data_IF_038199609912
#
_entry.id   IF_038199609912
#
_cell.length_a   1.000
_cell.length_b   1.000
_cell.length_c   1.000
_cell.angle_alpha   90.00
_cell.angle_beta   90.00
_cell.angle_gamma   90.00
#
_symmetry.space_group_name_H-M   'P 1'
#
loop_
_entity.id
_entity.type
_entity.pdbx_description
1 polymer ?
#
# COMPACT_ATOMS: atom_id res chain seq x y z
N UNK A 1 43.68 -13.10 14.79
CA UNK A 1 43.17 -12.57 13.57
C UNK A 1 41.74 -12.09 13.23
N UNK A 2 41.12 -12.06 13.81
CA UNK A 2 40.32 -10.34 13.65
C UNK A 2 38.92 -10.72 12.39
N UNK A 3 38.02 -10.04 12.79
CA UNK A 3 37.01 -9.54 13.76
C UNK A 3 35.97 -9.46 13.86
N UNK A 4 34.71 -9.52 14.68
CA UNK A 4 33.36 -9.30 14.02
C UNK A 4 32.87 -8.01 14.27
N UNK A 5 32.23 -7.35 13.39
CA UNK A 5 31.96 -6.25 13.90
C UNK A 5 30.08 -6.14 14.99
N UNK A 6 30.51 -5.44 16.11
CA UNK A 6 29.39 -4.87 16.52
C UNK A 6 29.41 -3.71 16.75
N UNK A 7 28.18 -2.86 17.01
CA UNK A 7 27.30 -1.65 17.60
C UNK A 7 27.65 -0.54 16.24
N UNK A 8 26.49 -0.11 16.43
CA UNK A 8 26.02 1.55 16.82
C UNK A 8 24.56 1.40 16.90
N UNK A 9 24.35 1.78 18.43
CA UNK A 9 22.90 2.26 18.57
C UNK A 9 22.96 3.58 18.54
N UNK A 10 22.07 4.35 18.35
CA UNK A 10 21.93 5.65 19.39
C UNK A 10 20.38 5.77 19.12
N UNK A 11 19.84 6.62 20.26
CA UNK A 11 18.08 6.63 20.21
C UNK A 11 17.90 8.34 19.89
N UNK A 12 16.96 8.68 19.05
CA UNK A 12 16.28 9.60 19.07
C UNK A 12 14.63 9.77 19.36
N UNK A 13 14.30 9.75 20.60
CA UNK A 13 13.24 10.21 21.02
C UNK A 13 12.88 11.82 20.52
N UNK A 14 11.90 11.40 19.37
CA UNK A 14 10.72 13.09 19.32
C UNK A 14 10.19 12.42 19.24
N UNK A 15 8.96 12.92 20.38
CA UNK A 15 7.52 13.25 20.98
C UNK A 15 6.87 14.14 19.75
N UNK A 16 5.86 13.65 19.38
CA UNK A 16 4.31 14.35 19.06
C UNK A 16 3.19 13.63 18.42
N UNK A 17 2.60 12.66 19.46
CA UNK A 17 1.16 12.29 19.15
C UNK A 17 -0.14 14.10 18.48
N UNK A 18 -0.35 14.16 17.78
CA UNK A 18 -1.57 14.54 17.25
C UNK A 18 -2.93 13.95 17.63
N UNK A 19 -3.30 13.29 18.55
CA UNK A 19 -4.15 12.71 18.88
C UNK A 19 -5.59 13.75 18.70
N UNK A 20 -6.05 14.21 17.85
CA UNK A 20 -7.23 15.12 17.89
C UNK A 20 -8.61 14.53 17.18
N UNK A 21 -9.01 13.39 18.42
CA UNK A 21 -10.60 12.81 18.29
C UNK A 21 -10.92 13.71 19.16
N UNK A 22 -12.27 14.45 19.03
CA UNK A 22 -12.76 15.25 19.69
C UNK A 22 -14.45 15.06 19.23
N UNK A 23 -15.47 14.65 20.21
CA UNK A 23 -16.68 14.35 19.70
C UNK A 23 -17.91 15.55 19.78
N UNK A 24 -18.87 14.87 19.34
CA UNK A 24 -19.76 15.72 19.54
C UNK A 24 -20.55 16.30 20.94
N UNK A 25 -20.66 17.95 20.98
CA UNK A 25 -21.29 18.23 22.06
C UNK A 25 -22.90 18.48 21.68
N UNK A 26 -23.69 17.74 22.35
CA UNK A 26 -25.12 17.75 22.53
C UNK A 26 -24.99 18.56 24.23
N UNK A 27 -25.42 19.62 24.17
CA UNK A 27 -26.25 20.08 25.54
C UNK A 27 -27.58 20.19 25.28
N UNK A 28 -28.25 19.46 26.54
CA UNK A 28 -29.75 19.65 26.22
C UNK A 28 -29.66 20.95 27.24
N UNK A 29 -30.22 21.69 27.21
CA UNK A 29 -30.38 22.73 28.63
C UNK A 29 -32.29 22.69 28.65
N UNK A 30 -32.36 22.62 29.87
CA UNK A 30 -33.77 22.49 30.59
C UNK A 30 -35.10 23.44 30.46
N UNK A 31 -36.04 22.94 30.59
CA UNK A 31 -37.41 24.11 30.67
C UNK A 31 -37.28 24.41 31.62
N UNK A 32 -37.36 26.43 32.24
CA UNK A 32 -37.68 26.91 32.96
C UNK A 32 -37.91 28.33 32.81
N UNK A 33 -39.31 28.43 32.38
CA UNK A 33 -40.71 29.04 33.47
C UNK A 33 -40.36 30.53 33.79
N UNK A 34 -41.19 31.72 33.59
CA UNK A 34 -41.74 32.32 34.10
C UNK A 34 -40.66 33.60 33.21
N UNK A 35 -41.27 34.81 32.97
CA UNK A 35 -42.17 35.77 33.85
C UNK A 35 -43.29 36.54 32.19
N UNK A 36 -44.17 36.44 32.63
CA UNK A 36 -44.96 37.58 31.98
C UNK A 36 -44.74 38.88 32.21
N UNK A 37 -45.72 39.82 31.66
CA UNK A 37 -45.66 41.35 31.74
C UNK A 37 -44.79 41.97 30.88
N UNK A 38 -44.75 42.69 29.84
CA UNK A 38 -45.29 43.95 29.43
C UNK A 38 -45.86 44.13 27.81
N UNK A 39 -47.28 44.93 28.20
CA UNK A 39 -48.27 45.13 27.02
C UNK A 39 -47.99 46.53 27.28
N UNK A 40 -48.06 47.80 26.32
CA UNK A 40 -48.78 48.62 26.30
C UNK A 40 -47.94 50.01 26.49
N UNK A 41 -47.48 51.05 25.48
CA UNK A 41 -47.80 51.80 24.75
C UNK A 41 -47.16 52.34 23.40
N UNK A 42 -47.54 52.42 22.58
CA UNK A 42 -49.08 53.69 22.03
C UNK A 42 -49.15 53.79 20.70
N UNK A 43 -50.02 54.04 20.30
CA UNK A 43 -50.96 55.29 20.00
C UNK A 43 -50.64 56.11 18.48
N UNK A 44 -51.58 54.92 17.64
CA UNK A 44 -51.84 55.53 16.00
C UNK A 44 -53.38 56.67 16.41
N UNK A 45 -52.52 58.04 16.78
CA UNK A 45 -53.96 58.91 16.60
C UNK A 45 -53.45 60.29 15.19
N UNK A 46 -54.43 60.25 14.92
CA UNK A 46 -55.14 61.08 14.11
C UNK A 46 -53.65 62.71 14.12
N UNK A 47 -53.56 63.18 13.07
CA UNK A 47 -54.17 64.30 12.16
C UNK A 47 -53.57 65.22 11.16
N UNK A 48 -54.24 65.35 10.38
CA UNK A 48 -54.17 66.16 8.94
C UNK A 48 -53.67 67.22 8.68
N UNK A 49 -52.17 67.95 9.29
CA UNK A 49 -51.91 69.02 9.50
C UNK A 49 -50.36 69.39 8.78
N UNK A 50 -50.63 70.30 7.74
CA UNK A 50 -49.95 70.83 6.94
C UNK A 50 -49.03 71.75 7.41
N UNK A 51 -47.67 71.80 6.90
CA UNK A 51 -46.33 72.37 7.12
C UNK A 51 -45.59 71.93 8.52
N UNK A 52 -44.30 72.14 8.14
CA UNK A 52 -43.05 72.62 7.97
C UNK A 52 -41.89 71.73 8.22
N UNK A 53 -40.91 72.04 7.39
CA UNK A 53 -39.89 71.25 7.13
C UNK A 53 -38.68 70.83 7.78
N UNK A 54 -39.33 71.08 9.06
CA UNK A 54 -38.30 70.99 10.96
C UNK A 54 -38.13 69.49 10.96
N UNK A 55 -39.57 68.81 10.92
CA UNK A 55 -39.55 67.41 11.32
C UNK A 55 -38.68 66.39 10.48
N UNK A 56 -38.72 66.97 9.03
CA UNK A 56 -38.05 65.86 8.17
C UNK A 56 -36.28 65.67 8.44
N UNK A 57 -35.58 66.72 8.65
CA UNK A 57 -34.42 66.78 9.44
C UNK A 57 -34.14 65.71 10.30
N UNK A 58 -34.49 65.39 11.27
CA UNK A 58 -34.22 64.32 12.11
C UNK A 58 -34.66 62.91 11.68
N UNK A 59 -35.50 62.93 10.90
CA UNK A 59 -35.65 61.41 10.31
C UNK A 59 -34.81 61.46 9.35
N UNK A 60 -34.47 62.28 8.40
CA UNK A 60 -33.54 62.33 7.06
C UNK A 60 -32.22 62.13 8.04
N UNK A 61 -31.75 62.50 9.14
CA UNK A 61 -30.29 62.06 9.95
C UNK A 61 -30.53 60.19 10.34
N UNK A 62 -31.69 59.77 10.34
CA UNK A 62 -32.03 58.64 11.38
C UNK A 62 -31.76 57.35 9.96
N UNK A 63 -32.27 57.56 8.89
CA UNK A 63 -32.98 57.05 7.35
C UNK A 63 -30.97 57.05 6.96
N UNK A 64 -30.44 58.21 7.11
CA UNK A 64 -29.12 58.39 6.68
C UNK A 64 -27.91 57.43 7.52
N UNK A 65 -28.24 57.62 8.82
CA UNK A 65 -27.56 56.74 9.69
C UNK A 65 -27.59 55.11 9.40
N UNK A 66 -29.10 54.35 9.41
CA UNK A 66 -29.39 53.34 9.32
C UNK A 66 -29.39 52.64 7.91
N UNK A 67 -29.08 53.64 6.66
CA UNK A 67 -28.51 53.65 5.23
C UNK A 67 -26.98 52.91 5.31
N UNK A 68 -26.37 53.65 6.27
CA UNK A 68 -25.00 53.48 6.57
C UNK A 68 -24.51 52.11 7.39
N UNK A 69 -25.58 52.11 8.39
CA UNK A 69 -25.17 50.72 8.71
C UNK A 69 -25.19 49.73 7.99
N UNK A 70 -26.71 49.62 7.07
CA UNK A 70 -26.75 48.67 6.22
C UNK A 70 -26.09 48.12 5.23
N UNK A 71 -25.54 49.82 4.52
CA UNK A 71 -24.40 48.85 3.76
C UNK A 71 -23.44 48.68 4.47
N UNK A 72 -22.92 48.95 5.92
CA UNK A 72 -21.56 48.43 6.19
C UNK A 72 -21.86 46.93 6.59
N UNK A 73 -23.22 46.17 7.24
CA UNK A 73 -23.80 44.71 7.51
C UNK A 73 -23.71 44.05 5.73
N UNK A 74 -23.89 45.08 4.38
CA UNK A 74 -23.92 44.20 3.64
C UNK A 74 -22.77 43.80 2.68
N UNK A 75 -21.68 44.68 3.02
CA UNK A 75 -20.49 44.56 3.02
C UNK A 75 -19.36 43.66 3.68
N UNK A 76 -19.49 43.49 5.28
CA UNK A 76 -19.08 42.26 5.59
C UNK A 76 -19.85 41.02 5.18
N UNK A 77 -21.25 41.20 4.90
CA UNK A 77 -21.64 40.05 4.40
C UNK A 77 -21.35 39.53 2.97
N UNK A 78 -21.06 40.26 2.66
CA UNK A 78 -20.06 40.51 0.57
C UNK A 78 -18.79 39.91 1.45
N UNK A 79 -18.24 40.65 2.02
CA UNK A 79 -16.89 39.95 2.96
C UNK A 79 -16.84 38.61 2.37
N UNK A 80 -17.44 38.22 3.71
CA UNK A 80 -17.28 36.80 4.24
C UNK A 80 -18.12 35.37 2.81
N UNK A 81 -18.97 36.08 1.91
CA UNK A 81 -19.66 35.14 0.97
C UNK A 81 -18.48 34.71 0.37
N UNK A 82 -17.73 36.26 -0.20
CA UNK A 82 -16.15 35.96 -0.99
C UNK A 82 -15.13 34.74 -0.47
N UNK A 83 -15.16 35.08 0.63
CA UNK A 83 -13.68 34.40 1.53
C UNK A 83 -14.73 33.01 1.90
N UNK A 84 -15.39 32.56 1.92
CA UNK A 84 -16.49 30.76 1.65
C UNK A 84 -16.23 30.53 0.31
N UNK A 85 -16.65 31.60 -0.95
CA UNK A 85 -16.29 30.92 -1.94
C UNK A 85 -14.72 30.80 -2.32
N UNK A 86 -14.27 31.71 -2.19
CA UNK A 86 -12.68 31.23 -2.30
C UNK A 86 -12.42 30.07 -1.60
N UNK A 87 -12.45 29.50 -0.12
CA UNK A 87 -12.11 28.39 0.24
C UNK A 87 -12.68 27.03 -0.67
N UNK A 88 -14.27 27.38 -0.60
CA UNK A 88 -14.79 26.39 -1.60
C UNK A 88 -13.82 26.20 -2.79
N UNK A 89 -13.56 26.87 -3.42
CA UNK A 89 -12.88 26.91 -4.87
C UNK A 89 -11.42 26.29 -4.44
N UNK A 90 -11.04 26.47 -3.49
CA UNK A 90 -9.44 25.59 -3.02
C UNK A 90 -9.70 24.38 -2.85
N UNK A 91 -10.77 24.33 -1.80
CA UNK A 91 -11.00 22.79 -1.60
C UNK A 91 -11.54 21.48 -2.40
N UNK A 92 -12.40 22.21 -3.76
CA UNK A 92 -12.39 21.33 -5.07
C UNK A 92 -11.26 21.88 -5.86
N UNK A 93 -10.37 22.44 -5.71
CA UNK A 93 -9.21 22.09 -6.12
C UNK A 93 -7.84 21.28 -5.92
N UNK A 94 -8.13 21.45 -4.43
CA UNK A 94 -7.12 20.08 -3.90
C UNK A 94 -7.46 19.07 -4.23
N UNK A 95 -9.07 18.66 -4.32
CA UNK A 95 -9.84 17.48 -4.57
C UNK A 95 -9.66 16.83 -5.62
N UNK A 96 -10.00 17.69 -6.55
CA UNK A 96 -9.03 17.60 -8.26
C UNK A 96 -7.41 16.73 -7.97
N UNK A 97 -6.95 17.35 -7.58
CA UNK A 97 -5.51 17.03 -7.56
C UNK A 97 -5.58 15.77 -7.04
N UNK A 98 -6.00 15.53 -5.97
CA UNK A 98 -6.05 14.09 -4.76
C UNK A 98 -6.54 13.20 -5.75
N UNK A 99 -7.99 13.37 -6.38
CA UNK A 99 -8.31 12.60 -7.42
C UNK A 99 -7.36 12.07 -8.72
N UNK A 100 -6.13 13.02 -9.10
CA UNK A 100 -5.83 12.74 -10.04
C UNK A 100 -4.69 12.35 -9.76
N UNK A 101 -4.22 12.51 -8.67
CA UNK A 101 -2.77 11.84 -8.08
C UNK A 101 -2.93 10.45 -7.50
N UNK A 102 -4.73 10.25 -6.51
CA UNK A 102 -4.95 8.70 -6.94
C UNK A 102 -5.08 7.86 -7.77
N UNK A 103 -5.27 8.25 -9.17
CA UNK A 103 -5.37 7.76 -10.37
C UNK A 103 -3.96 7.21 -10.98
N UNK A 104 -3.15 8.22 -11.18
CA UNK A 104 -2.10 8.08 -11.14
C UNK A 104 -1.13 6.97 -10.56
N UNK A 105 -1.53 7.01 -8.96
CA UNK A 105 -0.52 6.06 -8.16
C UNK A 105 -1.58 4.61 -8.56
N UNK A 106 -2.98 4.69 -8.83
CA UNK A 106 -3.84 3.00 -9.09
C UNK A 106 -3.21 2.50 -10.75
N UNK A 107 -2.46 3.50 -11.37
CA UNK A 107 -2.44 3.11 -12.62
C UNK A 107 -0.37 2.52 -12.79
N UNK A 108 0.15 3.35 -11.42
CA UNK A 108 1.47 2.81 -11.49
C UNK A 108 1.63 1.39 -10.41
N UNK A 109 0.18 1.24 -9.42
CA UNK A 109 0.13 -0.01 -9.07
C UNK A 109 0.10 -1.13 -9.96
N UNK A 110 -0.25 -0.79 -10.66
CA UNK A 110 -1.38 -1.88 -11.96
C UNK A 110 0.06 -1.98 -12.60
N UNK A 111 0.59 -1.08 -13.30
CA UNK A 111 2.07 -1.16 -13.72
C UNK A 111 3.17 -1.99 -13.44
N UNK A 112 2.88 -1.76 -12.00
CA UNK A 112 3.75 -2.39 -11.13
C UNK A 112 3.97 -3.89 -10.86
N UNK A 113 2.53 -4.29 -11.08
CA UNK A 113 1.82 -5.40 -10.68
C UNK A 113 1.64 -6.79 -12.06
N UNK A 114 1.84 -5.84 -13.32
CA UNK A 114 2.15 -6.18 -14.42
C UNK A 114 3.71 -6.68 -14.74
N UNK A 115 4.26 -5.61 -14.41
CA UNK A 115 5.45 -6.14 -14.26
C UNK A 115 6.32 -7.10 -13.45
N UNK A 116 5.57 -7.57 -11.76
CA UNK A 116 6.40 -8.26 -11.65
C UNK A 116 5.33 -9.90 -11.69
N UNK A 117 4.61 -9.93 -12.37
CA UNK A 117 3.60 -11.03 -13.07
C UNK A 117 4.62 -11.43 -14.07
N UNK A 118 4.58 -10.34 -15.24
CA UNK A 118 6.25 -10.76 -16.03
C UNK A 118 7.24 -11.49 -16.00
N UNK A 119 7.78 -10.62 -14.66
CA UNK A 119 9.27 -11.32 -14.12
C UNK A 119 8.81 -12.57 -13.35
N UNK A 120 7.72 -13.06 -12.64
CA UNK A 120 7.53 -14.23 -12.11
C UNK A 120 7.44 -15.20 -13.20
N UNK A 121 6.83 -14.68 -14.10
CA UNK A 121 6.07 -15.93 -15.17
C UNK A 121 7.41 -16.22 -16.35
N UNK A 122 8.32 -15.03 -16.84
CA UNK A 122 9.38 -15.29 -17.07
C UNK A 122 10.25 -16.07 -16.88
N UNK A 123 10.61 -16.25 -15.00
CA UNK A 123 11.37 -17.12 -14.15
C UNK A 123 10.72 -18.42 -13.90
N UNK A 124 9.68 -18.72 -14.19
CA UNK A 124 9.01 -19.57 -14.17
C UNK A 124 9.08 -20.85 -15.48
N UNK A 125 8.46 -20.24 -16.80
CA UNK A 125 8.45 -21.02 -17.88
C UNK A 125 9.81 -20.92 -18.57
N UNK A 126 11.07 -20.01 -18.18
CA UNK A 126 12.19 -20.47 -18.75
C UNK A 126 13.20 -21.30 -17.98
N UNK A 127 13.21 -20.61 -16.78
CA UNK A 127 14.71 -21.27 -15.93
C UNK A 127 13.90 -22.49 -15.47
N UNK A 128 13.21 -22.46 -14.29
CA UNK A 128 12.26 -23.43 -13.39
C UNK A 128 12.28 -24.80 -13.88
N UNK A 129 11.15 -24.61 -15.02
CA UNK A 129 10.97 -25.99 -15.89
C UNK A 129 11.99 -26.70 -16.65
N UNK A 130 12.55 -25.85 -17.26
CA UNK A 130 13.87 -25.91 -18.08
C UNK A 130 14.77 -27.00 -17.57
N UNK A 131 15.35 -26.40 -16.32
CA UNK A 131 16.71 -26.79 -15.62
C UNK A 131 16.12 -27.90 -14.86
N UNK A 132 15.23 -28.14 -14.63
CA UNK A 132 14.72 -29.69 -13.45
C UNK A 132 14.54 -30.60 -14.67
N UNK A 133 14.13 -30.15 -15.46
CA UNK A 133 13.89 -31.30 -16.86
C UNK A 133 15.33 -31.63 -17.26
N UNK A 134 16.49 -30.80 -17.55
CA UNK A 134 17.69 -31.04 -18.22
C UNK A 134 18.76 -31.75 -17.20
N UNK A 135 18.20 -31.23 -15.95
CA UNK A 135 18.83 -32.34 -14.48
C UNK A 135 18.12 -33.31 -14.30
N UNK A 136 16.93 -34.11 -14.57
CA UNK A 136 16.83 -35.11 -14.96
C UNK A 136 17.24 -36.23 -15.54
N UNK A 137 16.76 -35.59 -17.23
CA UNK A 137 17.83 -35.85 -18.17
C UNK A 137 19.13 -36.57 -17.96
N UNK A 138 20.16 -35.94 -17.20
CA UNK A 138 21.45 -36.00 -16.41
C UNK A 138 21.30 -37.00 -16.00
N UNK A 139 20.64 -37.04 -14.69
CA UNK A 139 20.28 -38.13 -13.55
C UNK A 139 19.99 -39.56 -14.32
N UNK A 140 19.29 -39.07 -14.87
CA UNK A 140 19.05 -40.80 -15.72
C UNK A 140 20.25 -41.41 -16.89
N UNK A 141 20.77 -40.57 -17.37
CA UNK A 141 22.03 -40.84 -17.88
C UNK A 141 23.03 -41.43 -17.49
N UNK A 142 23.18 -40.85 -16.23
CA UNK A 142 24.55 -40.93 -14.94
C UNK A 142 23.98 -42.36 -14.57
N UNK A 143 22.66 -42.41 -14.00
CA UNK A 143 22.03 -43.86 -13.32
C UNK A 143 22.35 -44.79 -14.29
N UNK A 144 22.32 -44.46 -15.82
CA UNK A 144 21.93 -45.74 -16.92
C UNK A 144 23.65 -46.28 -16.83
N UNK A 145 24.63 -45.02 -16.95
CA UNK A 145 26.13 -45.61 -17.37
C UNK A 145 26.35 -46.45 -16.12
N UNK A 146 26.17 -45.64 -14.52
CA UNK A 146 26.26 -46.52 -13.62
C UNK A 146 26.07 -47.98 -13.78
N UNK A 147 24.76 -48.09 -13.96
CA UNK A 147 24.37 -49.49 -14.60
C UNK A 147 25.25 -50.89 -15.16
N UNK A 148 25.48 -49.81 -16.28
CA UNK A 148 26.33 -50.50 -17.37
C UNK A 148 27.37 -51.08 -16.85
N UNK A 149 28.10 -49.91 -16.05
CA UNK A 149 29.43 -49.90 -15.78
C UNK A 149 29.23 -51.26 -14.46
N UNK A 150 28.49 -51.41 -13.30
CA UNK A 150 27.72 -52.19 -12.38
C UNK A 150 27.98 -54.10 -13.52
N UNK A 151 27.08 -53.99 -14.33
CA UNK A 151 27.49 -55.23 -15.05
C UNK A 151 28.72 -55.42 -15.50
N UNK A 152 29.24 -54.44 -16.13
CA UNK A 152 31.03 -55.07 -17.28
C UNK A 152 31.78 -55.02 -15.70
N UNK A 153 31.71 -54.83 -14.96
CA UNK A 153 32.26 -55.41 -13.53
C UNK A 153 31.90 -56.47 -12.89
N UNK A 154 30.59 -57.45 -13.07
CA UNK A 154 30.18 -58.37 -12.70
C UNK A 154 30.80 -59.59 -14.24
N UNK A 155 30.49 -59.24 -15.06
CA UNK A 155 31.19 -59.84 -16.31
C UNK A 155 32.70 -59.91 -16.11
N UNK A 156 33.14 -59.13 -15.73
CA UNK A 156 35.07 -58.73 -15.33
C UNK A 156 34.95 -60.16 -14.28
N UNK A 157 34.12 -60.06 -13.35
CA UNK A 157 34.47 -60.85 -12.33
C UNK A 157 34.50 -62.49 -12.32
N UNK A 158 33.41 -62.49 -13.22
CA UNK A 158 32.98 -63.92 -13.89
C UNK A 158 33.79 -64.70 -14.63
N UNK A 159 34.40 -64.30 -15.99
CA UNK A 159 35.67 -63.98 -16.82
C UNK A 159 37.05 -64.73 -15.59
N UNK A 160 37.35 -63.81 -14.59
CA UNK A 160 38.11 -63.96 -13.58
C UNK A 160 38.02 -65.30 -13.09
N UNK A 161 37.16 -65.61 -12.63
CA UNK A 161 36.93 -66.61 -11.72
C UNK A 161 36.95 -68.01 -12.95
N UNK A 162 36.48 -67.67 -14.44
CA UNK A 162 36.51 -68.83 -15.07
C UNK A 162 37.91 -69.11 -15.63
N UNK A 163 38.85 -67.79 -15.33
CA UNK A 163 40.23 -67.81 -15.92
C UNK A 163 40.77 -68.52 -15.19
N UNK A 164 40.63 -68.16 -13.85
CA UNK A 164 41.05 -69.27 -12.56
C UNK A 164 40.97 -71.04 -12.71
N UNK A 165 39.33 -70.76 -12.82
CA UNK A 165 38.97 -72.49 -12.99
C UNK A 165 39.50 -73.33 -14.09
N UNK A 166 39.71 -73.03 -15.30
CA UNK A 166 40.35 -73.03 -16.53
C UNK A 166 42.03 -73.07 -16.18
N UNK A 167 42.99 -72.43 -15.55
CA UNK A 167 44.05 -72.54 -14.88
C UNK A 167 44.73 -73.48 -13.98
N UNK A 168 43.45 -73.60 -13.26
CA UNK A 168 43.59 -75.14 -11.96
C UNK A 168 43.13 -76.51 -13.17
N UNK A 169 42.54 -76.65 -13.42
CA UNK A 169 41.98 -77.45 -14.49
C UNK A 169 43.08 -77.98 -15.65
N UNK A 170 43.60 -76.62 -16.60
CA UNK A 170 44.73 -77.05 -17.27
C UNK A 170 46.19 -77.55 -16.67
N UNK A 171 46.23 -76.67 -15.01
CA UNK A 171 47.70 -76.87 -14.39
C UNK A 171 47.45 -78.42 -13.87
N UNK A 172 46.35 -79.00 -13.46
CA UNK A 172 45.99 -80.52 -13.31
C UNK A 172 46.34 -81.58 -14.49
N UNK A 173 45.87 -81.14 -15.33
CA UNK A 173 45.80 -82.05 -16.53
C UNK A 173 47.26 -82.09 -17.35
N UNK A 174 48.19 -80.49 -17.02
CA UNK A 174 50.18 -80.63 -16.97
C UNK A 174 50.61 -82.03 -16.13
N UNK A 175 50.08 -81.65 -14.91
CA UNK A 175 50.68 -82.68 -13.87
C UNK A 175 50.47 -84.16 -14.03
N UNK A 176 49.05 -84.64 -14.91
CA UNK A 176 48.93 -85.61 -15.08
C UNK A 176 49.44 -86.51 -16.42
N UNK A 177 49.84 -85.37 -17.53
CA UNK A 177 50.89 -85.73 -18.82
C UNK A 177 52.16 -85.86 -18.10
N UNK A 178 52.73 -84.79 -17.05
CA UNK A 178 54.18 -85.46 -16.63
C UNK A 178 54.34 -86.36 -15.82
N UNK A 179 53.40 -87.23 -15.12
CA UNK A 179 53.20 -88.19 -14.89
C UNK A 179 53.54 -89.59 -15.66
N UNK A 180 52.50 -89.54 -16.66
CA UNK A 180 52.76 -90.49 -18.16
C UNK A 180 54.24 -90.30 -18.99
N UNK A 181 54.62 -89.34 -19.41
CA UNK A 181 55.79 -89.02 -19.76
C UNK A 181 56.94 -89.10 -19.12
N UNK A 182 57.30 -89.74 -18.06
CA UNK A 182 57.93 -90.24 -17.46
C UNK A 182 58.04 -91.63 -17.41
#
# INVERSE_FOLDING_TARGET
MSSLPSHNKDPSRIRKQFSDSCPVSSVATTKSLRHERLSRLGSSGSSDVSNDTSTNHAESYFLQRENRLSARKKAQEETANNDYKKMYEKALATNQRLKSRLETSKQELTMMQDQLERAQKGRQDDCGANVLEAEKKESWSLKKRISDMEEQLKIKAELKMENQRLKDENGALIRVITKLSK
#
